data_IF_052279573932
#
_entry.id   IF_052279573932
#
_cell.length_a   1.000
_cell.length_b   1.000
_cell.length_c   1.000
_cell.angle_alpha   90.00
_cell.angle_beta   90.00
_cell.angle_gamma   90.00
#
_symmetry.space_group_name_H-M   'P 1'
#
loop_
_entity.id
_entity.type
_entity.pdbx_description
1 polymer ?
#
# COMPACT_ATOMS: atom_id res chain seq x y z
N UNK A 1 9.82 -7.44 18.74
CA UNK A 1 10.54 -7.33 17.29
C UNK A 1 9.84 -9.00 16.29
N UNK A 2 8.89 -9.68 16.68
CA UNK A 2 8.69 -10.67 15.96
C UNK A 2 6.93 -10.50 15.89
N UNK A 3 6.11 -9.70 16.44
CA UNK A 3 5.11 -9.62 16.30
C UNK A 3 4.74 -7.87 14.96
N UNK A 4 6.12 -7.66 14.81
CA UNK A 4 5.99 -6.77 13.83
C UNK A 4 6.29 -7.16 12.16
N UNK A 5 7.20 -8.56 12.12
CA UNK A 5 7.33 -8.89 10.96
C UNK A 5 6.03 -9.91 10.50
N UNK A 6 5.17 -9.96 11.32
CA UNK A 6 4.22 -11.18 11.70
C UNK A 6 3.03 -10.32 11.09
N UNK A 7 2.72 -8.81 11.16
CA UNK A 7 2.02 -8.01 10.37
C UNK A 7 2.61 -7.58 9.38
N UNK A 8 4.09 -7.75 9.31
CA UNK A 8 4.34 -7.05 7.83
C UNK A 8 4.35 -8.32 6.42
N UNK A 9 4.13 -9.48 6.97
CA UNK A 9 4.04 -10.55 6.39
C UNK A 9 2.69 -11.01 5.89
N UNK A 10 1.57 -11.02 7.08
CA UNK A 10 0.76 -10.76 6.69
C UNK A 10 -0.31 -9.84 5.87
N UNK A 11 0.09 -8.54 6.02
CA UNK A 11 -0.30 -7.34 4.85
C UNK A 11 0.02 -7.81 3.49
N UNK A 12 1.64 -7.73 3.36
CA UNK A 12 1.89 -8.54 2.48
C UNK A 12 1.42 -9.07 1.81
N UNK A 13 0.53 -10.23 2.15
CA UNK A 13 -0.28 -11.44 1.60
C UNK A 13 -1.40 -11.01 1.19
N UNK A 14 -1.96 -10.16 2.32
CA UNK A 14 -3.38 -9.33 2.06
C UNK A 14 -3.28 -8.48 0.33
N UNK A 15 -2.37 -7.99 0.65
CA UNK A 15 -2.06 -7.02 -0.84
C UNK A 15 -2.00 -7.86 -2.11
N UNK A 16 -0.89 -8.81 -2.11
CA UNK A 16 -0.49 -9.86 -2.75
C UNK A 16 -1.85 -10.80 -3.55
N UNK A 17 -2.61 -10.97 -2.51
CA UNK A 17 -4.04 -11.86 -2.68
C UNK A 17 -5.14 -10.40 -3.24
N UNK A 18 -5.30 -9.67 -2.65
CA UNK A 18 -5.91 -8.80 -3.73
C UNK A 18 -5.96 -8.40 -4.71
N UNK A 19 -4.28 -7.79 -4.74
CA UNK A 19 -3.83 -6.83 -6.34
C UNK A 19 -3.03 -7.86 -7.04
N UNK A 20 -2.49 -8.70 -6.51
CA UNK A 20 -1.47 -9.89 -7.46
C UNK A 20 -0.29 -9.28 -7.28
N UNK A 21 0.11 -8.64 -6.46
CA UNK A 21 1.58 -8.31 -6.04
C UNK A 21 1.93 -8.21 -5.00
N UNK A 22 3.49 -9.20 -4.98
CA UNK A 22 4.36 -9.35 -3.89
C UNK A 22 4.72 -8.51 -3.48
N UNK A 23 4.91 -8.40 -2.05
CA UNK A 23 5.65 -7.28 -0.70
C UNK A 23 6.59 -7.25 -0.13
N UNK A 24 7.59 -6.79 -0.25
CA UNK A 24 8.53 -7.00 0.76
C UNK A 24 8.41 -5.75 1.51
N UNK A 25 7.44 -5.73 2.65
CA UNK A 25 7.15 -4.37 3.54
C UNK A 25 7.84 -4.72 4.83
N UNK A 26 9.05 -3.17 5.21
CA UNK A 26 9.51 -2.83 6.27
C UNK A 26 8.54 -1.88 6.50
N UNK A 27 7.76 -2.43 7.89
CA UNK A 27 6.89 -1.51 8.83
C UNK A 27 8.03 -0.34 9.86
N UNK A 28 8.62 0.35 9.11
CA UNK A 28 9.15 1.27 10.28
C UNK A 28 8.26 3.03 9.99
N UNK A 29 7.50 2.84 8.68
CA UNK A 29 6.37 4.13 8.54
C UNK A 29 5.69 4.61 9.41
N UNK A 30 4.90 5.09 9.72
CA UNK A 30 3.21 5.44 9.89
C UNK A 30 2.19 5.30 9.07
N UNK A 31 2.93 5.80 7.81
CA UNK A 31 2.62 4.87 6.47
C UNK A 31 2.70 4.20 5.59
N UNK A 32 2.29 3.35 4.36
CA UNK A 32 2.68 2.76 3.41
C UNK A 32 1.72 3.11 2.48
N UNK A 33 2.82 3.41 1.59
CA UNK A 33 2.08 3.76 -0.18
C UNK A 33 3.03 2.97 -1.06
N UNK A 34 1.79 2.10 -1.72
CA UNK A 34 1.86 1.11 -2.93
C UNK A 34 1.03 1.86 -4.09
N UNK A 35 1.73 1.06 -4.89
CA UNK A 35 1.49 1.36 -6.61
C UNK A 35 1.10 0.35 -7.10
N UNK A 36 -0.43 0.43 -7.32
CA UNK A 36 -1.20 -0.45 -7.09
C UNK A 36 -1.34 -0.68 -9.17
N UNK A 37 -1.54 0.35 -9.58
CA UNK A 37 -1.51 0.52 -10.72
C UNK A 37 -0.91 1.41 -11.66
N UNK A 38 -0.19 1.59 -12.54
CA UNK A 38 0.52 2.90 -13.12
C UNK A 38 0.31 2.22 -14.78
N UNK A 39 -0.44 3.19 -15.55
CA UNK A 39 -0.70 3.12 -17.01
C UNK A 39 0.48 3.74 -17.82
N UNK A 40 0.88 2.94 -19.11
CA UNK A 40 2.54 3.23 -19.99
C UNK A 40 2.70 4.22 -19.77
N UNK A 41 2.28 5.71 -19.52
CA UNK A 41 3.05 6.91 -19.57
C UNK A 41 2.86 7.56 -18.15
N UNK A 42 2.18 6.78 -17.51
CA UNK A 42 1.83 7.08 -15.44
C UNK A 42 0.49 8.27 -15.68
N UNK A 43 -0.07 8.58 -16.97
CA UNK A 43 -1.37 9.45 -16.86
C UNK A 43 -2.19 9.19 -16.04
N UNK A 44 -2.78 7.57 -16.08
CA UNK A 44 -3.32 7.37 -14.53
C UNK A 44 -2.32 6.34 -13.74
N UNK A 45 -2.41 6.70 -12.51
CA UNK A 45 -1.82 6.09 -11.14
C UNK A 45 -2.91 5.71 -10.48
N UNK A 46 -2.64 4.44 -10.07
CA UNK A 46 -3.49 4.07 -8.50
C UNK A 46 -2.34 3.81 -7.57
N UNK A 47 -2.75 4.51 -6.46
CA UNK A 47 -2.07 4.03 -4.66
C UNK A 47 -3.15 3.42 -3.42
N UNK A 48 -2.49 2.65 -3.03
CA UNK A 48 -3.02 2.20 -2.15
C UNK A 48 -1.88 3.05 -0.86
N UNK A 49 -3.00 3.47 0.22
CA UNK A 49 -2.42 4.32 1.50
C UNK A 49 -2.85 3.32 2.79
N UNK A 50 -1.94 2.84 3.60
CA UNK A 50 -2.29 2.05 4.65
C UNK A 50 -1.22 2.80 6.00
N UNK A 51 -2.02 3.39 6.71
CA UNK A 51 -2.02 3.77 7.82
C UNK A 51 -1.30 3.08 9.01
N UNK A 52 -0.47 3.08 9.20
CA UNK A 52 -0.07 2.29 10.74
C UNK A 52 0.03 3.09 11.79
N UNK A 53 -0.63 2.57 13.04
CA UNK A 53 -0.31 3.05 14.43
C UNK A 53 0.25 1.72 15.44
N UNK A 54 1.23 2.40 16.10
CA UNK A 54 1.99 0.99 16.64
C UNK A 54 2.12 -0.24 15.88
N UNK A 55 2.60 -0.47 14.72
CA UNK A 55 2.54 -1.70 13.64
C UNK A 55 1.27 -2.06 13.77
N UNK A 56 -0.02 -1.74 13.99
CA UNK A 56 -1.16 -1.98 13.55
C UNK A 56 -1.96 -1.40 12.51
N UNK A 57 -2.67 -1.82 11.76
CA UNK A 57 -3.57 -1.26 10.21
C UNK A 57 -4.32 -0.53 10.98
N UNK A 58 -4.37 0.95 10.90
CA UNK A 58 -6.05 1.90 11.28
C UNK A 58 -6.88 2.41 9.82
N UNK A 59 -6.05 2.16 8.84
CA UNK A 59 -6.94 2.59 7.95
C UNK A 59 -6.43 2.07 6.37
N UNK A 60 -7.02 1.91 5.63
CA UNK A 60 -6.69 2.20 4.05
C UNK A 60 -7.76 3.09 3.08
N UNK A 61 -6.77 3.45 2.16
CA UNK A 61 -7.18 4.33 1.35
C UNK A 61 -6.87 4.40 0.16
N UNK A 62 -7.51 4.71 -0.96
CA UNK A 62 -7.27 4.22 -2.56
C UNK A 62 -7.04 5.34 -2.96
N UNK A 63 -5.68 6.23 -3.25
CA UNK A 63 -6.17 7.21 -4.04
C UNK A 63 -5.53 6.87 -5.48
N UNK A 64 -6.70 7.93 -6.14
CA UNK A 64 -6.24 7.28 -7.57
C UNK A 64 -5.61 9.16 -8.66
N UNK A 65 -4.68 9.20 -9.28
CA UNK A 65 -4.27 10.21 -9.86
C UNK A 65 -4.19 10.20 -11.50
N UNK A 66 -4.89 11.13 -11.99
CA UNK A 66 -4.66 11.62 -13.76
C UNK A 66 -3.90 12.29 -13.66
N UNK A 67 -3.38 12.32 -14.83
CA UNK A 67 -1.73 13.59 -15.28
C UNK A 67 -1.53 14.43 -13.91
N UNK A 68 -1.05 13.24 -12.88
CA UNK A 68 -0.58 14.15 -11.56
C UNK A 68 -1.54 14.54 -10.92
N UNK A 69 -3.05 14.80 -10.96
CA UNK A 69 -4.03 15.56 -10.18
C UNK A 69 -4.37 14.35 -9.70
N UNK A 70 -4.86 14.46 -8.34
CA UNK A 70 -5.65 13.50 -7.79
C UNK A 70 -7.35 13.21 -7.74
N UNK A 71 -7.78 12.56 -8.58
CA UNK A 71 -9.05 12.70 -8.77
C UNK A 71 -10.58 12.44 -8.10
N UNK A 72 -9.69 11.34 -7.09
CA UNK A 72 -10.65 10.85 -6.39
C UNK A 72 -9.66 10.83 -4.64
#
# INVERSE_FOLDING_TARGET
>A
MRFQKDLSDLLATEIEEFYGVSLNLEIESKEIVYMLYKSHFGILVKRIHISLLSGMVINYNIATSFLGIRII
#
